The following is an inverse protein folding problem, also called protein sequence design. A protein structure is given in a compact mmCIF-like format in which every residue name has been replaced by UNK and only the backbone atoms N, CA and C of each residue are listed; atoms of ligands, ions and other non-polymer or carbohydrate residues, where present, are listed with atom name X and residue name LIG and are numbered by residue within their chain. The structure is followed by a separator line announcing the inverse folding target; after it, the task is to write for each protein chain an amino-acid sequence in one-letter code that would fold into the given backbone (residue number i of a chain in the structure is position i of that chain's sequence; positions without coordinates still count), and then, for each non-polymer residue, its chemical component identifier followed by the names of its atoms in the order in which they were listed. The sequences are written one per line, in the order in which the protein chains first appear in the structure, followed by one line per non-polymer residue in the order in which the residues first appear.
data_IF_087918527911
#
_entry.id   IF_087918527911
#
_cell.length_a   1.000
_cell.length_b   1.000
_cell.length_c   1.000
_cell.angle_alpha   90.00
_cell.angle_beta   90.00
_cell.angle_gamma   90.00
#
_symmetry.space_group_name_H-M   'P 1'
#
loop_
_entity.id
_entity.type
_entity.pdbx_description
1 polymer ?
#
# COMPACT_ATOMS: atom_id res chain seq x y z
N UNK A 1 -20.37 -32.61 -3.00
CA UNK A 1 -21.22 -31.16 -4.16
C UNK A 1 -21.66 -30.34 -3.33
N UNK A 2 -21.14 -29.32 -2.76
CA UNK A 2 -21.55 -28.24 -2.33
C UNK A 2 -22.06 -27.17 -3.16
N UNK A 3 -23.55 -27.06 -3.59
CA UNK A 3 -24.33 -26.53 -3.84
C UNK A 3 -23.55 -25.09 -3.86
N UNK A 4 -23.68 -24.31 -5.04
CA UNK A 4 -22.99 -22.94 -5.47
C UNK A 4 -24.67 -22.32 -5.24
N UNK A 5 -24.55 -21.70 -3.97
CA UNK A 5 -25.83 -21.17 -3.79
C UNK A 5 -26.04 -19.61 -4.73
N UNK A 6 -26.30 -19.45 -5.45
CA UNK A 6 -26.64 -18.46 -6.67
C UNK A 6 -27.14 -17.09 -6.01
N UNK A 7 -27.84 -17.22 -4.74
CA UNK A 7 -28.65 -16.17 -4.17
C UNK A 7 -27.78 -14.94 -3.17
N UNK A 8 -26.69 -15.31 -3.51
CA UNK A 8 -25.60 -14.58 -2.56
C UNK A 8 -25.08 -13.39 -3.31
N UNK A 9 -25.06 -13.34 -4.90
CA UNK A 9 -25.17 -12.21 -5.55
C UNK A 9 -25.74 -11.97 -6.17
N UNK A 10 -26.67 -10.67 -5.65
CA UNK A 10 -27.33 -9.93 -6.34
C UNK A 10 -26.98 -8.69 -6.91
N UNK A 11 -25.68 -9.57 -8.03
CA UNK A 11 -25.21 -8.35 -8.62
C UNK A 11 -25.56 -8.28 -9.72
N UNK A 12 -26.37 -6.83 -9.82
CA UNK A 12 -26.73 -5.82 -10.99
C UNK A 12 -25.03 -5.78 -11.58
N UNK A 13 -24.29 -6.40 -12.64
CA UNK A 13 -23.08 -6.07 -12.54
C UNK A 13 -22.65 -4.59 -12.75
N UNK A 14 -22.40 -3.98 -11.86
CA UNK A 14 -22.71 -2.17 -12.38
C UNK A 14 -21.39 -2.00 -13.43
N UNK A 15 -22.05 -1.55 -14.45
CA UNK A 15 -21.97 -1.36 -15.66
C UNK A 15 -20.50 -0.53 -15.25
N UNK A 16 -19.80 -1.33 -15.98
CA UNK A 16 -18.07 -1.08 -16.00
C UNK A 16 -18.18 0.04 -17.51
N UNK A 17 -17.75 1.26 -16.97
CA UNK A 17 -17.65 2.25 -18.08
C UNK A 17 -16.10 2.10 -18.34
N UNK A 18 -15.69 1.29 -19.20
CA UNK A 18 -14.38 1.35 -20.03
C UNK A 18 -13.78 3.05 -20.44
N UNK A 19 -12.89 3.20 -19.70
CA UNK A 19 -12.45 4.65 -20.08
C UNK A 19 -11.17 4.56 -21.07
N UNK A 20 -11.00 5.36 -21.89
CA UNK A 20 -9.55 5.47 -22.34
C UNK A 20 -8.67 5.81 -21.22
N UNK A 21 -6.94 5.17 -21.51
CA UNK A 21 -6.34 5.14 -21.06
C UNK A 21 -5.68 6.63 -20.84
N UNK A 22 -5.41 7.10 -19.44
CA UNK A 22 -4.92 8.59 -19.28
C UNK A 22 -3.65 8.87 -19.02
N UNK A 23 -2.87 9.82 -19.56
CA UNK A 23 -1.48 10.34 -18.80
C UNK A 23 -1.82 11.09 -17.48
N UNK A 24 -1.79 10.94 -16.19
CA UNK A 24 -1.27 11.90 -15.61
C UNK A 24 -0.04 12.22 -14.90
N UNK A 25 -0.08 13.49 -14.61
CA UNK A 25 1.20 14.11 -13.76
C UNK A 25 1.09 14.29 -12.45
N UNK A 26 2.06 13.85 -12.00
CA UNK A 26 2.14 13.95 -10.19
C UNK A 26 3.59 14.35 -10.07
N UNK A 27 3.64 15.08 -8.67
CA UNK A 27 5.01 14.60 -8.41
C UNK A 27 5.03 14.31 -6.84
N UNK A 28 6.01 13.88 -6.36
CA UNK A 28 6.68 13.33 -5.53
C UNK A 28 7.10 14.75 -4.61
N UNK A 29 6.67 14.78 -3.51
CA UNK A 29 6.58 15.96 -2.41
C UNK A 29 7.73 15.66 -1.26
N UNK A 30 7.85 14.44 -1.15
CA UNK A 30 8.37 14.38 0.02
C UNK A 30 9.44 12.37 -0.06
N UNK A 31 9.96 11.91 0.02
CA UNK A 31 10.40 10.81 -0.10
C UNK A 31 10.73 10.02 1.54
N UNK A 32 10.38 8.92 2.20
CA UNK A 32 10.88 8.43 3.02
C UNK A 32 11.12 7.12 3.15
N UNK A 33 12.48 6.36 4.08
CA UNK A 33 12.66 5.03 4.14
C UNK A 33 12.44 4.82 5.92
N UNK A 34 11.99 2.90 5.70
CA UNK A 34 12.17 2.57 7.07
C UNK A 34 13.42 1.67 6.91
N UNK A 35 14.21 2.13 8.08
CA UNK A 35 15.56 1.56 8.18
C UNK A 35 15.00 0.35 9.19
N UNK A 36 15.77 -0.55 8.25
CA UNK A 36 15.89 -1.87 9.71
C UNK A 36 14.85 -2.82 9.83
N UNK A 37 14.34 -2.67 11.06
CA UNK A 37 13.51 -4.08 12.19
C UNK A 37 11.73 -3.11 12.26
N UNK A 38 11.65 -2.14 11.51
CA UNK A 38 10.27 -1.15 11.84
C UNK A 38 10.03 -1.00 10.89
N UNK A 39 8.55 -0.44 10.58
CA UNK A 39 7.72 0.07 9.63
C UNK A 39 7.72 1.46 9.34
N UNK A 40 8.72 2.60 10.59
CA UNK A 40 8.42 3.70 10.88
C UNK A 40 9.54 4.55 9.51
N UNK A 41 8.79 5.30 9.09
CA UNK A 41 9.85 5.72 7.84
C UNK A 41 10.20 6.85 8.35
N UNK A 42 11.58 7.56 7.83
CA UNK A 42 11.86 8.96 8.25
C UNK A 42 12.04 9.37 6.80
N UNK A 43 12.01 10.78 6.90
CA UNK A 43 12.32 11.34 5.33
C UNK A 43 13.92 11.18 5.18
N UNK A 44 14.22 11.62 3.07
CA UNK A 44 15.70 10.91 2.97
C UNK A 44 15.46 12.08 1.47
N UNK A 45 16.41 11.99 1.33
CA UNK A 45 17.01 12.75 0.25
C UNK A 45 16.51 12.05 -1.65
N UNK A 46 16.90 10.70 -0.94
CA UNK A 46 16.64 9.97 -2.33
C UNK A 46 16.45 8.92 -2.31
N UNK A 47 15.86 8.02 -2.76
CA UNK A 47 15.34 6.60 -2.65
C UNK A 47 16.26 5.51 -4.12
N UNK A 48 16.66 4.74 -3.83
CA UNK A 48 17.08 3.84 -4.91
C UNK A 48 16.05 2.49 -4.71
N UNK A 49 15.81 2.48 -6.10
CA UNK A 49 14.85 1.69 -6.34
C UNK A 49 14.89 0.20 -7.36
N UNK A 50 14.66 -1.27 -6.69
CA UNK A 50 14.87 -1.81 -7.15
C UNK A 50 13.62 -2.76 -7.51
N UNK A 51 13.88 -4.00 -8.65
CA UNK A 51 13.00 -5.22 -8.87
C UNK A 51 12.05 -5.64 -7.29
N UNK A 52 13.31 -5.59 -6.45
CA UNK A 52 13.01 -6.27 -4.84
C UNK A 52 12.39 -4.68 -3.79
N UNK A 53 12.36 -3.76 -4.58
CA UNK A 53 11.81 -2.76 -3.55
C UNK A 53 13.03 -1.89 -3.03
N UNK A 54 13.02 -0.82 -2.26
CA UNK A 54 13.71 -0.06 -1.83
C UNK A 54 15.05 -0.82 -1.13
N UNK A 55 16.23 -0.32 -1.58
CA UNK A 55 17.69 -0.94 -0.84
C UNK A 55 17.90 -0.69 0.57
N UNK A 56 17.69 -1.21 1.11
CA UNK A 56 17.85 -1.60 2.65
C UNK A 56 16.14 -1.10 3.61
N UNK A 57 15.36 -1.22 2.86
CA UNK A 57 14.07 -0.78 3.90
C UNK A 57 13.07 -1.91 4.46
N UNK A 58 12.88 -2.10 5.10
CA UNK A 58 11.90 -2.71 5.94
C UNK A 58 10.95 -3.83 5.45
N UNK A 59 10.81 -3.05 4.05
CA UNK A 59 9.57 -3.85 3.01
C UNK A 59 10.30 -4.36 1.82
N UNK A 60 12.03 -4.41 1.98
CA UNK A 60 12.44 -4.53 0.66
C UNK A 60 12.53 -6.26 0.54
N UNK A 61 12.87 -6.69 -0.42
CA UNK A 61 13.01 -8.30 -0.77
C UNK A 61 11.69 -8.88 -1.82
N UNK A 62 12.26 -10.01 -2.06
CA UNK A 62 11.62 -10.29 -3.41
C UNK A 62 10.55 -11.28 -2.91
N UNK A 63 10.21 -11.40 -1.77
CA UNK A 63 9.76 -12.53 -0.80
C UNK A 63 9.13 -11.60 0.60
N UNK A 64 8.06 -11.97 1.06
CA UNK A 64 7.82 -11.74 2.34
C UNK A 64 6.68 -12.92 3.18
N UNK A 65 6.76 -12.86 4.23
CA UNK A 65 5.75 -13.64 5.43
C UNK A 65 4.22 -13.06 4.79
N UNK A 66 3.62 -13.64 4.86
CA UNK A 66 1.81 -13.41 5.08
C UNK A 66 1.19 -12.85 5.99
N UNK A 67 0.72 -12.36 6.50
CA UNK A 67 0.07 -11.42 7.41
C UNK A 67 -1.59 -11.43 7.85
N UNK A 68 -1.92 -10.58 8.20
CA UNK A 68 -3.42 -10.26 8.39
C UNK A 68 -3.98 -9.66 7.11
N UNK A 69 -3.31 -9.46 5.90
CA UNK A 69 -3.82 -8.76 4.77
C UNK A 69 -4.09 -9.92 3.73
N UNK A 70 -3.66 -11.34 4.35
CA UNK A 70 -3.30 -12.13 2.83
C UNK A 70 -3.89 -13.52 3.77
N UNK A 71 -5.50 -13.09 4.43
CA UNK A 71 -6.30 -13.72 4.89
C UNK A 71 -6.13 -15.52 4.54
N UNK A 72 -6.29 -15.53 3.15
CA UNK A 72 -6.60 -17.23 2.28
C UNK A 72 -4.82 -18.25 2.03
N UNK A 73 -4.12 -17.60 2.88
CA UNK A 73 -2.44 -18.12 3.27
C UNK A 73 -2.66 -18.27 5.02
N UNK A 74 -1.82 -19.42 5.67
CA UNK A 74 -1.37 -19.71 6.60
C UNK A 74 -0.45 -18.76 6.91
N UNK A 75 -0.80 -18.50 7.94
CA UNK A 75 0.29 -16.91 8.60
C UNK A 75 1.72 -17.29 9.04
N UNK A 76 2.41 -16.70 8.38
CA UNK A 76 3.63 -16.88 8.28
C UNK A 76 4.03 -17.41 6.83
N UNK A 77 3.55 -17.74 5.76
CA UNK A 77 3.93 -18.78 4.58
C UNK A 77 4.33 -17.67 3.69
N UNK A 78 5.57 -17.79 2.98
CA UNK A 78 6.32 -17.58 2.38
C UNK A 78 5.52 -17.22 1.05
N UNK A 79 5.86 -16.03 0.30
CA UNK A 79 5.31 -15.62 -1.05
C UNK A 79 6.09 -14.13 -1.55
N UNK A 80 5.54 -14.46 -2.99
CA UNK A 80 6.17 -13.05 -3.29
C UNK A 80 5.91 -11.88 -2.86
N UNK A 81 6.62 -10.73 -2.81
CA UNK A 81 6.49 -9.13 -2.46
C UNK A 81 5.93 -8.71 -3.30
N UNK A 82 4.35 -8.28 -2.96
CA UNK A 82 3.87 -7.32 -3.97
C UNK A 82 3.68 -5.83 -3.07
N UNK A 83 4.41 -5.58 -1.68
CA UNK A 83 3.64 -4.90 -1.08
C UNK A 83 5.26 -3.95 -1.00
N UNK A 84 6.22 -3.77 -1.62
CA UNK A 84 7.64 -2.91 -1.72
C UNK A 84 7.89 -2.04 -1.55
N UNK A 85 6.50 -1.02 -1.94
CA UNK A 85 6.43 0.17 -1.75
C UNK A 85 5.00 0.42 -0.94
N UNK A 86 4.83 1.62 -0.75
CA UNK A 86 4.07 2.27 -0.17
C UNK A 86 3.61 3.67 -0.95
N UNK A 87 2.60 4.44 -1.18
CA UNK A 87 2.50 5.74 -1.44
C UNK A 87 0.95 5.85 -0.90
N UNK A 88 0.52 7.66 -0.42
CA UNK A 88 -0.15 8.43 -0.15
C UNK A 88 -0.28 9.27 -0.40
N UNK A 89 -1.32 9.96 -0.48
CA UNK A 89 -1.77 11.65 -0.98
C UNK A 89 -1.60 12.18 0.16
N UNK A 90 -1.29 13.37 0.21
CA UNK A 90 -1.39 14.40 0.93
C UNK A 90 -2.95 14.90 1.57
N UNK A 91 -3.57 15.66 0.79
CA UNK A 91 -4.76 15.48 0.77
C UNK A 91 -5.73 14.65 1.26
N UNK A 92 -5.51 13.19 0.97
CA UNK A 92 -6.19 11.91 1.54
C UNK A 92 -5.72 11.67 2.87
N UNK A 93 -4.63 12.17 3.79
CA UNK A 93 -3.98 12.16 4.78
C UNK A 93 -4.80 12.95 5.33
N UNK A 94 -4.73 14.23 4.81
CA UNK A 94 -5.68 15.45 5.60
C UNK A 94 -7.21 15.35 5.77
N UNK A 95 -7.55 14.64 4.91
CA UNK A 95 -9.32 14.02 5.12
C UNK A 95 -9.21 12.81 6.29
N UNK A 96 -8.36 11.92 6.51
CA UNK A 96 -7.94 11.10 7.44
C UNK A 96 -7.81 11.58 8.82
N UNK A 97 -6.62 12.71 8.95
CA UNK A 97 -6.62 13.56 10.64
C UNK A 97 -7.75 14.11 10.64
N UNK A 98 -8.77 14.80 9.48
CA UNK A 98 -9.66 15.41 10.17
C UNK A 98 -10.82 14.73 10.61
N UNK A 99 -11.03 13.77 10.43
CA UNK A 99 -11.83 12.30 10.57
C UNK A 99 -11.64 11.90 11.76
N UNK A 100 -10.29 11.95 12.04
CA UNK A 100 -10.01 11.17 13.70
C UNK A 100 -9.77 12.47 14.47
N UNK A 101 -10.11 13.74 14.34
CA UNK A 101 -10.61 14.71 15.06
C UNK A 101 -8.41 14.92 15.27
N UNK A 102 -7.90 14.65 14.61
CA UNK A 102 -6.58 15.15 14.65
C UNK A 102 -5.70 16.21 13.78
N UNK A 103 -5.09 17.15 14.57
CA UNK A 103 -4.21 18.55 13.71
C UNK A 103 -3.83 17.88 12.72
N UNK A 104 -2.71 16.39 12.19
CA UNK A 104 -2.14 16.06 10.72
C UNK A 104 -2.11 14.58 11.51
N UNK A 105 -1.58 13.77 10.21
CA UNK A 105 -1.33 12.21 9.89
C UNK A 105 -0.01 12.21 9.58
N UNK A 106 1.43 12.22 10.30
CA UNK A 106 2.98 12.23 8.84
C UNK A 106 2.33 10.56 8.69
N UNK A 107 3.24 11.18 7.19
CA UNK A 107 3.53 10.00 6.24
C UNK A 107 4.60 8.91 7.08
N UNK A 108 5.53 9.21 7.74
CA UNK A 108 6.12 8.53 8.31
C UNK A 108 5.45 7.68 9.43
N UNK A 109 4.75 8.06 10.19
CA UNK A 109 4.00 6.92 11.30
C UNK A 109 2.89 6.15 10.63
N UNK A 110 2.98 6.21 9.43
CA UNK A 110 1.90 4.85 8.79
C UNK A 110 2.86 3.98 7.78
N UNK A 111 4.33 4.48 7.73
CA UNK A 111 5.50 3.76 7.01
C UNK A 111 4.89 4.08 5.53
N UNK A 112 4.46 5.62 4.92
CA UNK A 112 4.55 5.49 3.31
C UNK A 112 6.23 6.41 3.05
N UNK A 113 6.42 5.33 2.09
CA UNK A 113 7.34 5.78 1.12
C UNK A 113 7.69 7.21 0.32
N UNK A 114 6.71 6.96 -0.21
CA UNK A 114 6.04 8.55 -0.81
C UNK A 114 5.00 9.55 -1.03
N UNK A 115 5.20 10.30 -1.30
CA UNK A 115 3.57 11.59 -0.72
C UNK A 115 3.97 12.74 -1.67
#
# INVERSE_FOLDING_TARGET
MQETNLELFPVAEPTVDIVPGRKLAAKATALYAAAHDHFETRAVAELQLGFDGIAGDFHGGTTRRSGGREPWYPRGTEMRNERQLSVVAADELAIVAQRMGLEEIKPEWIGANLV
#
